data_IF_266138794562
#
_entry.id   IF_266138794562
#
_cell.length_a   1.000
_cell.length_b   1.000
_cell.length_c   1.000
_cell.angle_alpha   90.00
_cell.angle_beta   90.00
_cell.angle_gamma   90.00
#
_symmetry.space_group_name_H-M   'P 1'
#
loop_
_entity.id
_entity.type
_entity.pdbx_description
1 polymer ?
#
# COMPACT_ATOMS: atom_id res chain seq x y z
N UNK A 1 5.75 26.30 -4.87
CA UNK A 1 4.86 26.99 -5.68
C UNK A 1 4.81 28.50 -5.12
N UNK A 2 4.85 29.55 -5.55
CA UNK A 2 5.12 30.65 -5.23
C UNK A 2 3.85 31.77 -6.23
N UNK A 3 2.96 32.52 -5.16
CA UNK A 3 1.67 33.30 -5.72
C UNK A 3 2.11 34.69 -5.77
N UNK A 4 2.33 35.04 -6.98
CA UNK A 4 2.53 36.62 -6.79
C UNK A 4 1.46 37.54 -7.46
N UNK A 5 0.81 38.59 -7.34
CA UNK A 5 0.03 39.46 -7.90
C UNK A 5 0.42 40.62 -8.44
N UNK A 6 -0.08 40.90 -9.35
CA UNK A 6 0.30 42.10 -10.33
C UNK A 6 -0.72 42.66 -10.70
N UNK A 7 -1.12 44.45 -11.10
CA UNK A 7 -1.70 44.54 -11.60
C UNK A 7 -2.02 44.59 -13.05
N UNK A 8 -3.33 44.49 -13.39
CA UNK A 8 -3.58 44.32 -15.11
C UNK A 8 -3.13 46.00 -15.90
N UNK A 9 -2.62 46.01 -16.45
CA UNK A 9 -2.39 47.59 -17.29
C UNK A 9 -3.52 47.60 -18.37
N UNK A 10 -4.65 46.53 -18.62
CA UNK A 10 -5.42 46.73 -19.49
C UNK A 10 -6.56 47.12 -18.84
N UNK A 11 -6.70 46.68 -18.00
CA UNK A 11 -7.96 46.43 -17.09
C UNK A 11 -7.52 47.13 -15.61
N UNK A 12 -8.29 48.58 -14.68
CA UNK A 12 -7.58 48.72 -13.42
C UNK A 12 -8.44 48.11 -11.93
N UNK A 13 -9.37 47.28 -12.45
CA UNK A 13 -10.26 46.64 -11.68
C UNK A 13 -9.69 45.05 -11.54
N UNK A 14 -8.98 44.59 -12.75
CA UNK A 14 -8.46 43.15 -12.81
C UNK A 14 -7.11 43.40 -12.23
N UNK A 15 -6.66 42.26 -11.34
CA UNK A 15 -5.58 41.61 -11.11
C UNK A 15 -4.93 40.32 -11.36
N UNK A 16 -3.69 40.22 -11.76
CA UNK A 16 -3.40 39.29 -12.63
C UNK A 16 -2.31 38.70 -11.51
N UNK A 17 -2.59 36.97 -11.37
CA UNK A 17 -1.89 36.13 -10.43
C UNK A 17 -1.09 35.14 -11.34
N UNK A 18 0.21 35.41 -11.06
CA UNK A 18 1.25 34.99 -11.80
C UNK A 18 1.53 33.68 -10.40
N UNK A 19 1.26 32.35 -10.98
CA UNK A 19 1.36 31.53 -10.16
C UNK A 19 2.82 30.69 -10.77
N UNK A 20 3.55 30.98 -10.25
CA UNK A 20 5.06 29.82 -10.40
C UNK A 20 4.90 28.23 -10.09
N UNK A 21 5.42 27.37 -10.77
CA UNK A 21 4.95 25.87 -10.66
C UNK A 21 6.14 25.01 -10.37
N UNK A 22 6.93 24.93 -9.45
CA UNK A 22 8.26 23.77 -9.38
C UNK A 22 7.35 22.39 -9.00
N UNK A 23 7.81 21.43 -10.31
CA UNK A 23 7.55 20.49 -10.64
C UNK A 23 8.61 19.31 -9.74
N UNK A 24 8.01 18.47 -8.78
CA UNK A 24 8.58 17.33 -8.05
C UNK A 24 8.22 16.20 -8.51
N UNK A 25 8.98 15.31 -8.18
CA UNK A 25 9.02 13.74 -8.27
C UNK A 25 7.92 13.61 -7.32
N UNK A 26 7.09 12.26 -7.90
CA UNK A 26 5.80 11.92 -7.66
C UNK A 26 6.14 10.78 -6.83
N UNK A 27 6.90 9.71 -8.02
CA UNK A 27 7.57 8.39 -7.39
C UNK A 27 8.88 8.79 -6.33
N UNK A 28 8.73 7.19 -5.38
CA UNK A 28 9.33 7.06 -5.19
C UNK A 28 10.30 5.63 -5.29
N UNK A 29 11.23 4.96 -5.10
CA UNK A 29 12.18 3.58 -4.94
C UNK A 29 12.79 3.23 -4.03
N UNK A 30 12.54 2.37 -3.02
CA UNK A 30 13.42 2.06 -1.85
C UNK A 30 13.75 1.11 -2.28
N UNK A 31 15.03 0.41 -1.93
CA UNK A 31 15.69 -0.82 -1.75
C UNK A 31 16.20 -0.85 -0.13
N UNK A 32 16.32 -2.54 -0.18
CA UNK A 32 17.02 -2.66 1.64
C UNK A 32 17.36 -4.07 1.78
N UNK A 33 18.16 -4.27 2.54
CA UNK A 33 18.64 -6.02 2.95
C UNK A 33 19.04 -5.64 4.67
N UNK A 34 18.42 -6.33 5.25
CA UNK A 34 18.63 -7.21 6.44
C UNK A 34 18.95 -8.19 7.17
N UNK A 35 18.79 -8.40 8.14
CA UNK A 35 18.50 -8.89 9.20
C UNK A 35 17.25 -8.95 10.54
N UNK A 36 17.00 -10.31 10.30
CA UNK A 36 15.50 -10.05 11.70
C UNK A 36 15.58 -12.06 12.44
N UNK A 37 15.67 -12.00 13.86
CA UNK A 37 15.28 -13.59 14.12
C UNK A 37 14.22 -14.13 13.86
N UNK A 38 13.10 -13.20 13.14
CA UNK A 38 12.17 -13.81 12.39
C UNK A 38 11.97 -13.92 11.01
N UNK A 39 12.63 -13.54 10.30
CA UNK A 39 12.49 -13.48 9.15
C UNK A 39 14.09 -14.18 8.53
N UNK A 40 14.63 -14.01 9.42
CA UNK A 40 16.31 -14.15 8.74
C UNK A 40 16.81 -13.35 7.66
N UNK A 41 17.85 -13.78 6.98
CA UNK A 41 18.00 -12.36 6.28
C UNK A 41 16.94 -12.14 5.07
N UNK A 42 16.85 -10.84 4.63
CA UNK A 42 15.82 -10.31 3.89
C UNK A 42 16.35 -9.50 3.19
N UNK A 43 15.64 -9.48 1.59
CA UNK A 43 15.77 -8.51 0.63
C UNK A 43 13.61 -7.75 0.88
N UNK A 44 13.88 -6.05 0.74
CA UNK A 44 12.88 -5.22 0.64
C UNK A 44 12.98 -4.29 -0.66
N UNK A 45 11.93 -4.30 -1.27
CA UNK A 45 11.66 -3.30 -2.62
C UNK A 45 10.52 -2.69 -2.38
N UNK A 46 10.39 -1.22 -1.76
CA UNK A 46 9.23 -0.95 -2.26
C UNK A 46 9.54 0.29 -3.47
N UNK A 47 8.08 0.67 -3.53
CA UNK A 47 7.89 1.43 -5.40
C UNK A 47 6.26 2.56 -4.59
N UNK A 48 6.47 3.49 -4.37
CA UNK A 48 5.85 4.78 -3.99
C UNK A 48 5.45 5.59 -5.24
N UNK A 49 4.47 5.82 -5.41
CA UNK A 49 4.23 6.49 -6.82
C UNK A 49 2.72 7.48 -6.57
N UNK A 50 2.54 9.02 -6.26
CA UNK A 50 1.51 9.31 -5.60
C UNK A 50 0.49 10.35 -6.43
N UNK A 51 1.07 10.19 -7.87
CA UNK A 51 0.38 10.76 -9.26
C UNK A 51 0.14 9.77 -10.34
N UNK A 52 0.30 8.30 -10.32
CA UNK A 52 0.05 7.46 -11.06
C UNK A 52 -0.75 8.05 -12.16
N UNK A 53 -0.41 7.87 -13.55
CA UNK A 53 -1.03 8.15 -14.56
C UNK A 53 -1.68 9.74 -14.40
N UNK A 54 -1.30 10.72 -13.71
CA UNK A 54 -1.56 11.74 -13.74
C UNK A 54 -2.61 12.07 -13.30
N UNK A 55 -3.26 11.18 -12.85
CA UNK A 55 -4.42 10.76 -12.04
C UNK A 55 -4.53 11.32 -10.71
N UNK A 56 -3.48 11.89 -9.52
CA UNK A 56 -3.39 11.83 -8.51
C UNK A 56 -3.84 10.36 -7.50
N UNK A 57 -3.78 9.31 -8.32
CA UNK A 57 -3.89 7.96 -8.06
C UNK A 57 -2.43 7.59 -6.82
N UNK A 58 -2.54 7.70 -5.97
CA UNK A 58 -1.69 6.61 -4.89
C UNK A 58 -1.45 5.18 -5.36
N UNK A 59 0.06 5.03 -5.55
CA UNK A 59 -0.05 3.23 -5.76
C UNK A 59 1.82 3.07 -5.09
N UNK A 60 1.22 2.20 -4.30
CA UNK A 60 2.01 1.61 -3.35
C UNK A 60 2.22 -0.01 -3.68
N UNK A 61 3.61 -0.44 -4.02
CA UNK A 61 4.21 -1.89 -3.86
C UNK A 61 5.10 -2.02 -3.05
N UNK A 62 5.13 -3.34 -2.15
CA UNK A 62 6.00 -3.65 -1.45
C UNK A 62 6.22 -5.17 -1.58
N UNK A 63 7.65 -5.24 -1.63
CA UNK A 63 7.87 -6.78 -1.72
C UNK A 63 9.10 -6.94 -0.73
N UNK A 64 8.67 -7.72 0.31
CA UNK A 64 9.63 -8.51 0.62
C UNK A 64 9.96 -10.32 0.74
N UNK A 65 11.26 -10.11 0.33
CA UNK A 65 11.73 -11.38 0.32
C UNK A 65 13.22 -12.13 1.46
N UNK A 66 12.44 -12.84 2.26
CA UNK A 66 13.12 -13.27 3.39
C UNK A 66 13.26 -14.39 3.31
N UNK A 67 14.42 -15.54 3.82
CA UNK A 67 14.56 -16.47 4.18
C UNK A 67 13.51 -17.58 4.82
N UNK A 68 12.96 -17.02 5.47
CA UNK A 68 11.62 -17.26 5.92
C UNK A 68 10.07 -17.11 6.14
N UNK A 69 9.99 -15.53 5.24
CA UNK A 69 8.90 -14.91 5.06
C UNK A 69 9.10 -14.13 3.98
N UNK A 70 8.60 -14.33 2.87
CA UNK A 70 7.49 -13.52 1.46
C UNK A 70 6.37 -13.05 1.64
N UNK A 71 6.55 -11.68 1.53
CA UNK A 71 5.39 -10.76 1.44
C UNK A 71 5.27 -9.85 0.01
N UNK A 72 4.04 -9.96 -0.09
CA UNK A 72 3.78 -8.77 -1.35
C UNK A 72 2.77 -8.27 -1.36
N UNK A 73 2.98 -6.65 -0.86
CA UNK A 73 1.53 -5.54 -0.77
C UNK A 73 1.07 -4.86 -1.99
N UNK A 74 0.14 -5.16 -2.50
CA UNK A 74 0.13 -3.81 -3.46
C UNK A 74 -1.04 -3.18 -3.28
N UNK A 75 -0.86 -1.47 -3.18
CA UNK A 75 -2.51 -0.90 -2.88
C UNK A 75 -2.45 0.35 -3.80
N UNK A 76 -3.90 0.70 -3.98
CA UNK A 76 -4.26 1.39 -5.04
C UNK A 76 -4.92 2.38 -4.11
N UNK A 77 -5.03 3.64 -4.13
CA UNK A 77 -5.90 4.73 -3.85
C UNK A 77 -6.31 5.80 -4.95
N UNK A 78 -7.37 6.20 -4.95
CA UNK A 78 -8.14 7.03 -5.69
C UNK A 78 -9.00 8.15 -5.12
N UNK A 79 -7.80 9.36 -4.48
CA UNK A 79 -8.61 10.54 -3.76
C UNK A 79 -10.14 10.92 -4.15
N UNK A 80 -9.99 10.70 -5.40
CA UNK A 80 -11.54 10.87 -6.23
C UNK A 80 -12.01 10.56 -7.27
N UNK A 81 -13.02 10.00 -7.48
CA UNK A 81 -13.41 9.11 -8.14
C UNK A 81 -13.77 10.28 -9.47
N UNK A 82 -13.67 10.19 -10.69
CA UNK A 82 -13.73 11.09 -11.61
C UNK A 82 -15.23 11.19 -11.84
N UNK A 83 -15.93 12.34 -12.07
CA UNK A 83 -17.13 12.23 -12.02
C UNK A 83 -17.96 12.42 -11.06
N UNK A 84 -17.58 11.82 -9.99
CA UNK A 84 -18.34 12.02 -9.03
C UNK A 84 -18.19 13.42 -8.08
N UNK A 85 -19.77 14.50 -7.76
CA UNK A 85 -19.97 15.24 -7.36
C UNK A 85 -19.71 15.77 -5.94
N UNK A 86 -19.36 14.20 -5.08
CA UNK A 86 -19.64 14.50 -3.87
C UNK A 86 -17.92 13.97 -3.07
N UNK A 87 -17.03 13.63 -4.03
CA UNK A 87 -15.77 13.36 -4.12
C UNK A 87 -15.80 12.31 -3.22
N UNK A 88 -15.86 11.01 -3.62
CA UNK A 88 -15.83 9.29 -3.41
C UNK A 88 -14.52 8.95 -3.02
N UNK A 89 -13.57 8.80 -2.32
CA UNK A 89 -12.64 8.65 -2.53
C UNK A 89 -12.39 6.85 -2.55
N UNK A 90 -11.87 6.28 -3.19
CA UNK A 90 -11.45 4.64 -3.29
C UNK A 90 -10.10 4.25 -3.07
N UNK A 91 -10.46 3.14 -2.29
CA UNK A 91 -8.99 2.32 -1.81
C UNK A 91 -9.29 0.83 -1.93
N UNK A 92 -8.18 -0.10 -2.62
CA UNK A 92 -7.65 -1.58 -2.71
C UNK A 92 -6.41 -1.70 -2.51
N UNK A 93 -6.41 -3.17 -1.71
CA UNK A 93 -4.98 -3.42 -1.99
C UNK A 93 -5.15 -5.23 -1.91
N UNK A 94 -4.48 -5.38 -2.34
CA UNK A 94 -4.21 -7.25 -2.80
C UNK A 94 -2.80 -7.29 -1.92
N UNK A 95 -2.72 -8.49 -0.86
CA UNK A 95 -1.49 -9.29 -0.36
C UNK A 95 -1.55 -10.29 -0.41
N UNK A 96 0.12 -11.11 -0.69
CA UNK A 96 0.21 -12.78 -0.48
C UNK A 96 1.27 -12.69 0.41
N UNK A 97 1.20 -13.08 1.41
CA UNK A 97 2.56 -13.60 2.58
C UNK A 97 2.16 -14.97 2.79
N UNK A 98 3.82 -15.55 2.65
CA UNK A 98 3.74 -17.07 3.12
C UNK A 98 5.36 -16.97 4.10
N UNK A 99 4.84 -17.64 5.45
CA UNK A 99 5.42 -17.68 6.67
C UNK A 99 5.96 -18.96 6.98
N UNK A 100 6.73 -19.10 7.31
CA UNK A 100 7.64 -20.27 8.08
C UNK A 100 7.87 -20.23 9.47
N UNK A 101 7.22 -20.42 10.57
CA UNK A 101 7.11 -19.91 11.48
C UNK A 101 8.01 -20.57 12.26
N UNK A 102 9.21 -20.32 13.14
CA UNK A 102 10.02 -20.95 13.55
C UNK A 102 9.63 -21.62 15.18
N UNK A 103 8.70 -21.37 15.18
CA UNK A 103 8.05 -21.52 17.07
C UNK A 103 8.29 -23.02 16.51
N UNK A 104 7.76 -23.88 15.29
CA UNK A 104 7.28 -25.39 15.04
C UNK A 104 9.17 -25.53 14.52
N UNK A 105 10.36 -24.97 14.96
CA UNK A 105 11.77 -25.62 14.91
C UNK A 105 12.26 -26.13 16.34
N UNK A 106 12.21 -28.09 16.20
CA UNK A 106 12.46 -28.63 17.02
C UNK A 106 13.81 -28.21 17.29
N UNK A 107 14.32 -28.14 18.92
CA UNK A 107 15.68 -27.41 19.06
C UNK A 107 17.03 -28.77 18.56
N UNK A 108 16.72 -29.95 18.41
CA UNK A 108 17.72 -31.03 17.95
C UNK A 108 17.22 -31.54 16.76
N UNK A 109 17.72 -30.56 15.62
CA UNK A 109 18.54 -30.47 14.20
C UNK A 109 17.51 -29.74 12.66
N UNK A 110 16.92 -28.90 13.59
CA UNK A 110 16.37 -27.28 12.78
C UNK A 110 14.48 -28.47 12.06
N UNK A 111 14.46 -29.69 12.83
CA UNK A 111 13.55 -29.89 12.40
C UNK A 111 12.08 -29.81 12.59
N UNK A 112 11.15 -29.00 12.02
CA UNK A 112 9.77 -28.96 11.97
C UNK A 112 9.16 -29.70 12.20
N UNK A 113 8.02 -29.56 13.62
CA UNK A 113 7.35 -31.00 13.42
C UNK A 113 6.27 -31.59 12.52
N UNK A 114 6.77 -32.87 12.42
CA UNK A 114 5.94 -33.57 10.77
C UNK A 114 4.07 -33.97 11.77
N UNK A 115 3.41 -33.22 10.72
CA UNK A 115 1.88 -33.63 11.07
C UNK A 115 1.84 -35.31 10.48
N UNK A 116 2.00 -36.13 11.53
CA UNK A 116 1.52 -37.91 11.49
C UNK A 116 0.67 -38.27 10.51
N UNK A 117 1.19 -38.11 9.63
CA UNK A 117 -0.16 -39.23 8.82
C UNK A 117 0.16 -40.73 8.73
N UNK A 118 -0.24 -40.99 9.63
CA UNK A 118 -0.48 -42.41 9.80
C UNK A 118 -0.30 -43.52 8.76
N UNK A 119 -0.28 -43.02 7.60
CA UNK A 119 -0.43 -44.15 6.48
C UNK A 119 0.33 -44.26 5.43
N UNK A 120 1.47 -43.75 5.67
CA UNK A 120 2.34 -44.31 4.77
C UNK A 120 3.93 -44.53 5.71
N UNK A 121 4.05 -45.64 5.87
CA UNK A 121 5.56 -46.79 5.87
C UNK A 121 6.20 -46.46 4.72
N UNK A 122 7.34 -45.62 5.26
CA UNK A 122 8.48 -45.10 4.29
C UNK A 122 9.17 -43.43 4.35
N UNK A 123 9.80 -43.47 5.33
CA UNK A 123 10.61 -42.55 5.36
C UNK A 123 10.87 -40.68 4.90
N UNK A 124 10.76 -40.35 6.44
CA UNK A 124 11.46 -38.92 6.10
C UNK A 124 10.43 -37.86 5.71
N UNK A 125 9.77 -38.07 5.40
CA UNK A 125 8.83 -36.76 4.78
C UNK A 125 8.28 -35.44 6.01
N UNK A 126 9.38 -35.00 6.03
CA UNK A 126 9.56 -33.48 7.05
C UNK A 126 8.33 -32.48 6.46
N UNK A 127 7.14 -32.42 6.65
CA UNK A 127 6.46 -31.38 5.56
C UNK A 127 6.58 -30.15 7.05
N UNK A 128 7.25 -29.20 6.46
CA UNK A 128 7.12 -28.04 6.83
C UNK A 128 6.18 -26.96 6.87
N UNK A 129 5.62 -26.78 8.21
CA UNK A 129 4.53 -25.96 8.16
C UNK A 129 4.44 -24.38 7.75
N UNK A 130 4.35 -24.27 6.49
CA UNK A 130 3.73 -23.32 6.03
C UNK A 130 2.18 -22.18 5.78
N UNK A 131 2.45 -21.54 6.55
CA UNK A 131 1.34 -20.51 6.57
C UNK A 131 1.27 -19.26 5.03
N UNK A 132 0.16 -19.85 4.61
CA UNK A 132 0.25 -18.90 3.17
C UNK A 132 -1.21 -17.99 3.77
N UNK A 133 -1.31 -16.96 3.28
CA UNK A 133 -2.27 -15.83 3.35
C UNK A 133 -2.04 -15.34 2.25
N UNK A 134 -3.12 -15.33 1.61
CA UNK A 134 -3.93 -13.99 0.55
C UNK A 134 -5.16 -13.69 0.90
N UNK A 135 -5.32 -12.44 0.27
CA UNK A 135 -6.35 -11.63 0.58
C UNK A 135 -5.88 -10.04 -0.52
N UNK A 136 -7.61 -9.54 -0.38
CA UNK A 136 -8.00 -8.09 -0.53
C UNK A 136 -8.80 -7.82 -0.28
N UNK A 137 -8.61 -6.24 -0.44
CA UNK A 137 -10.03 -5.50 0.12
C UNK A 137 -10.35 -4.74 -0.52
N UNK A 138 -11.32 -3.73 -0.75
CA UNK A 138 -11.89 -2.67 -1.43
C UNK A 138 -12.37 -1.62 -0.23
N UNK A 139 -12.32 -0.55 -0.22
CA UNK A 139 -12.91 0.49 0.60
C UNK A 139 -13.01 1.88 -0.37
N UNK A 140 -14.56 2.21 -0.18
CA UNK A 140 -15.47 3.53 -0.55
C UNK A 140 -15.03 4.50 0.91
N UNK A 141 -14.92 5.57 0.75
CA UNK A 141 -15.06 6.65 1.49
C UNK A 141 -15.94 8.06 0.75
N UNK A 142 -16.79 8.24 1.75
CA UNK A 142 -17.64 9.61 1.18
C UNK A 142 -17.74 10.55 2.26
N UNK A 143 -16.90 11.46 2.07
CA UNK A 143 -17.20 13.23 2.92
C UNK A 143 -18.87 13.49 2.91
N UNK A 144 -19.38 13.88 4.26
CA UNK A 144 -20.64 14.06 4.34
C UNK A 144 -20.57 16.09 4.08
N UNK A 145 -20.10 16.16 3.48
CA UNK A 145 -20.06 17.89 3.09
C UNK A 145 -21.16 18.45 1.94
N UNK A 146 -21.93 17.76 1.69
CA UNK A 146 -22.72 18.13 0.51
C UNK A 146 -21.66 18.27 -1.40
N UNK A 147 -20.43 18.12 -0.96
CA UNK A 147 -19.31 17.81 -2.02
C UNK A 147 -18.81 19.26 -2.20
N UNK A 148 -18.92 19.99 -1.42
CA UNK A 148 -18.20 21.62 -1.30
C UNK A 148 -16.91 21.69 -0.57
N UNK A 149 -16.25 21.90 -1.80
CA UNK A 149 -14.67 22.02 -1.29
C UNK A 149 -14.48 22.80 -0.34
N UNK A 150 -15.22 24.23 0.05
CA UNK A 150 -14.50 24.69 0.95
C UNK A 150 -14.88 24.30 2.29
N UNK A 151 -16.06 23.70 2.28
CA UNK A 151 -16.62 23.07 3.77
C UNK A 151 -15.63 21.53 4.18
N UNK A 152 -15.46 21.94 5.18
CA UNK A 152 -14.55 20.25 5.91
C UNK A 152 -15.65 19.62 6.45
N UNK A 153 -15.25 18.56 5.43
CA UNK A 153 -16.14 17.45 6.45
C UNK A 153 -16.07 16.86 7.71
N UNK A 154 -17.09 17.12 8.57
CA UNK A 154 -16.79 16.82 10.20
C UNK A 154 -17.33 14.75 10.04
N UNK A 155 -17.82 14.56 9.34
CA UNK A 155 -18.47 13.04 9.14
C UNK A 155 -17.78 12.81 7.74
N UNK A 156 -17.52 11.36 8.01
CA UNK A 156 -17.23 10.37 6.54
C UNK A 156 -17.93 9.42 6.74
N UNK A 157 -18.62 8.46 5.38
CA UNK A 157 -19.30 7.45 5.66
C UNK A 157 -18.07 6.62 4.63
N UNK A 158 -17.57 5.57 5.27
CA UNK A 158 -16.48 4.60 5.26
C UNK A 158 -17.69 3.28 5.22
N UNK A 159 -17.27 2.40 3.80
CA UNK A 159 -18.04 0.93 3.35
C UNK A 159 -16.80 -0.08 2.68
N UNK A 160 -16.74 -1.10 3.63
CA UNK A 160 -15.69 -1.67 2.95
C UNK A 160 -15.56 -2.87 2.81
N UNK A 161 -15.10 -3.65 2.06
CA UNK A 161 -14.65 -5.27 2.58
C UNK A 161 -13.15 -6.05 2.50
N UNK A 162 -12.87 -6.76 3.31
CA UNK A 162 -11.87 -7.05 3.50
C UNK A 162 -11.62 -8.90 3.44
#
# INVERSE_FOLDING_TARGET
>A
MKVSLGPDNSNPNQVIIFLDLSEQRTGSLTGGLGYSNSSGIFASIGLQETNTLGRAWSTNLNLNFGEYSTTYNFSLSDPWIKGDKHKTSFRTNIFLSRDYPQEFKSENNGRIYAVNDTNTSTSDSFSSVVLEKTGGGFAFSRPLNGGDPFKSAKWRVLAGMN
#
